data_IF_826526677351
#
_entry.id   IF_826526677351
#
_cell.length_a   1.000
_cell.length_b   1.000
_cell.length_c   1.000
_cell.angle_alpha   90.00
_cell.angle_beta   90.00
_cell.angle_gamma   90.00
#
_symmetry.space_group_name_H-M   'P 1'
#
loop_
_entity.id
_entity.type
_entity.pdbx_description
1 polymer ?
#
# COMPACT_ATOMS: atom_id res chain seq x y z
N UNK A 1 5.54 -17.81 -18.04
CA UNK A 1 3.92 -17.92 -17.24
C UNK A 1 4.77 -16.53 -16.74
N UNK A 2 5.25 -16.16 -15.45
CA UNK A 2 5.64 -15.31 -14.76
C UNK A 2 6.23 -13.90 -15.69
N UNK A 3 7.42 -14.10 -16.65
CA UNK A 3 8.06 -13.37 -17.27
C UNK A 3 6.63 -12.31 -18.47
N UNK A 4 5.93 -13.17 -19.29
CA UNK A 4 5.14 -11.99 -19.41
C UNK A 4 3.96 -11.07 -18.84
N UNK A 5 3.46 -11.27 -17.45
CA UNK A 5 3.13 -10.73 -17.00
C UNK A 5 3.75 -9.43 -16.59
N UNK A 6 5.28 -9.72 -16.13
CA UNK A 6 6.38 -8.50 -15.86
C UNK A 6 6.58 -7.67 -16.92
N UNK A 7 6.48 -8.06 -18.49
CA UNK A 7 6.60 -7.10 -19.82
C UNK A 7 5.22 -6.73 -19.71
N UNK A 8 4.09 -7.38 -19.75
CA UNK A 8 3.25 -6.57 -20.79
C UNK A 8 2.30 -5.41 -19.36
N UNK A 9 2.41 -6.38 -17.73
CA UNK A 9 1.37 -5.52 -16.91
C UNK A 9 1.61 -3.82 -16.78
N UNK A 10 0.44 -3.55 -16.57
CA UNK A 10 0.45 -1.84 -16.49
C UNK A 10 0.76 -1.50 -14.85
N UNK A 11 0.98 -2.56 -14.58
CA UNK A 11 0.95 -1.80 -12.57
C UNK A 11 1.13 -3.23 -11.84
N UNK A 12 1.98 -3.10 -10.38
CA UNK A 12 2.07 -3.86 -9.80
C UNK A 12 1.91 -3.84 -8.00
N UNK A 13 1.35 -4.63 -7.50
CA UNK A 13 1.30 -4.64 -5.94
C UNK A 13 2.59 -5.48 -5.74
N UNK A 14 3.08 -4.43 -4.97
CA UNK A 14 4.01 -5.38 -4.05
C UNK A 14 3.43 -5.43 -2.45
N UNK A 15 3.54 -7.08 -2.03
CA UNK A 15 2.68 -7.71 -0.66
C UNK A 15 3.62 -7.57 0.55
N UNK A 16 3.87 -7.32 0.95
CA UNK A 16 4.69 -8.25 2.77
C UNK A 16 3.55 -8.52 3.89
N UNK A 17 4.61 -9.15 4.64
CA UNK A 17 4.12 -9.60 5.90
C UNK A 17 4.44 -8.45 6.87
N UNK A 18 3.65 -8.16 7.90
CA UNK A 18 3.85 -7.06 9.04
C UNK A 18 4.68 -8.43 10.06
N UNK A 19 4.44 -9.32 9.88
CA UNK A 19 4.82 -10.34 10.73
C UNK A 19 6.21 -11.31 10.14
N UNK A 20 6.60 -10.71 9.00
CA UNK A 20 8.21 -11.12 8.66
C UNK A 20 8.72 -9.77 7.91
N UNK A 21 9.82 -9.99 9.06
CA UNK A 21 10.68 -8.78 8.31
C UNK A 21 11.46 -9.25 6.98
N UNK A 22 12.03 -10.77 6.61
CA UNK A 22 12.75 -11.00 5.22
C UNK A 22 11.23 -10.79 4.39
N UNK A 23 10.65 -10.63 4.32
CA UNK A 23 9.20 -10.48 3.20
C UNK A 23 9.43 -8.53 3.18
N UNK A 24 9.37 -8.11 4.15
CA UNK A 24 9.81 -6.28 3.99
C UNK A 24 11.17 -6.56 3.19
N UNK A 25 11.99 -6.82 3.60
CA UNK A 25 13.48 -6.40 2.96
C UNK A 25 13.11 -7.02 1.74
N UNK A 26 12.56 -8.07 0.80
CA UNK A 26 12.82 -8.46 -0.23
C UNK A 26 11.83 -7.16 -1.22
N UNK A 27 11.08 -6.56 -0.77
CA UNK A 27 10.36 -4.88 -1.23
C UNK A 27 11.16 -4.31 -2.30
N UNK A 28 12.30 -3.94 -1.78
CA UNK A 28 13.42 -3.35 -2.19
C UNK A 28 13.86 -3.81 -3.62
N UNK A 29 13.95 -5.14 -3.58
CA UNK A 29 14.77 -6.23 -4.46
C UNK A 29 13.26 -6.29 -5.39
N UNK A 30 12.09 -6.28 -5.23
CA UNK A 30 10.90 -6.54 -6.08
C UNK A 30 10.83 -5.56 -7.00
N UNK A 31 10.76 -4.00 -6.24
CA UNK A 31 10.82 -2.77 -6.73
C UNK A 31 12.02 -2.80 -8.08
N UNK A 32 13.26 -2.68 -7.51
CA UNK A 32 14.07 -2.69 -8.35
C UNK A 32 14.24 -3.78 -9.48
N UNK A 33 13.54 -4.90 -9.46
CA UNK A 33 13.60 -6.13 -10.74
C UNK A 33 12.67 -5.38 -11.59
N UNK A 34 11.45 -5.14 -11.07
CA UNK A 34 10.45 -4.50 -11.79
C UNK A 34 10.53 -3.40 -12.65
N UNK A 35 11.18 -2.41 -11.96
CA UNK A 35 11.63 -0.82 -13.00
C UNK A 35 12.90 -1.65 -13.91
N UNK A 36 13.83 -2.41 -13.90
CA UNK A 36 14.79 -2.94 -14.39
C UNK A 36 13.92 -3.41 -15.76
N UNK A 37 12.93 -4.68 -15.39
CA UNK A 37 11.83 -5.31 -16.35
C UNK A 37 11.56 -4.64 -17.49
N UNK A 38 10.42 -2.82 -16.79
CA UNK A 38 9.99 -2.08 -17.68
C UNK A 38 10.76 -0.98 -18.27
N UNK A 39 12.04 -1.22 -18.06
CA UNK A 39 13.35 -0.49 -17.89
C UNK A 39 12.95 1.36 -17.81
N UNK A 40 12.56 1.60 -16.95
CA UNK A 40 11.69 3.04 -16.23
C UNK A 40 12.62 3.50 -15.10
N UNK A 41 12.50 4.59 -14.94
CA UNK A 41 13.05 4.70 -13.40
C UNK A 41 11.74 5.06 -12.71
N UNK A 42 10.31 5.10 -12.80
CA UNK A 42 9.38 4.97 -12.23
C UNK A 42 8.08 4.38 -12.96
N UNK A 43 7.46 3.21 -12.02
CA UNK A 43 6.62 2.45 -12.81
C UNK A 43 5.02 2.41 -11.39
N UNK A 44 3.91 2.30 -12.17
CA UNK A 44 3.04 2.26 -11.18
C UNK A 44 3.03 1.03 -9.96
N UNK A 45 3.22 1.44 -9.00
CA UNK A 45 3.63 0.35 -7.57
C UNK A 45 2.62 0.52 -6.43
N UNK A 46 1.92 -0.54 -5.83
CA UNK A 46 1.48 -0.23 -4.62
C UNK A 46 1.83 -0.75 -3.82
N UNK A 47 2.61 -0.88 -2.29
CA UNK A 47 3.25 -1.24 -1.38
C UNK A 47 1.85 -1.67 -0.64
N UNK A 48 1.39 -3.42 -0.19
CA UNK A 48 0.58 -3.28 0.64
C UNK A 48 1.32 -4.41 1.83
N UNK A 49 0.95 -3.85 2.86
CA UNK A 49 1.38 -4.39 4.06
C UNK A 49 -0.33 -5.88 4.76
N UNK A 50 0.53 -6.87 4.46
CA UNK A 50 -0.44 -8.05 4.81
C UNK A 50 -0.29 -8.16 6.36
N UNK A 51 -1.33 -9.13 6.91
CA UNK A 51 -1.76 -9.63 8.19
C UNK A 51 -1.31 -9.01 9.48
N UNK A 52 -2.25 -7.21 9.17
CA UNK A 52 -1.72 -6.46 9.95
C UNK A 52 -2.82 -6.81 10.94
N UNK A 53 -3.95 -7.48 11.07
CA UNK A 53 -4.32 -7.89 12.17
C UNK A 53 -3.53 -9.22 13.69
N UNK A 54 -2.44 -9.74 13.41
CA UNK A 54 -1.55 -10.32 13.96
C UNK A 54 -0.44 -9.42 14.73
N UNK A 55 -0.97 -8.35 16.07
CA UNK A 55 -0.46 -7.45 16.25
C UNK A 55 0.80 -8.20 16.98
N UNK A 56 0.51 -9.28 17.52
CA UNK A 56 1.49 -9.40 18.60
C UNK A 56 2.63 -10.20 17.91
N UNK A 57 2.68 -10.50 16.70
CA UNK A 57 3.53 -11.05 15.80
C UNK A 57 4.60 -10.39 14.69
N UNK A 58 3.70 -9.00 15.01
CA UNK A 58 4.47 -7.65 14.41
C UNK A 58 5.72 -7.42 14.83
N UNK A 59 6.10 -7.66 13.61
CA UNK A 59 7.46 -7.34 13.22
C UNK A 59 8.02 -5.99 12.47
N UNK A 60 6.79 -5.34 11.91
CA UNK A 60 7.51 -3.90 11.08
C UNK A 60 6.11 -3.12 11.52
N UNK A 61 7.18 -2.17 12.16
CA UNK A 61 5.91 -1.14 12.39
C UNK A 61 5.46 0.15 11.39
N UNK A 62 4.59 0.80 11.74
CA UNK A 62 3.70 1.55 10.60
C UNK A 62 4.62 2.67 9.92
N UNK A 63 5.33 3.26 10.87
CA UNK A 63 6.62 4.20 10.33
C UNK A 63 7.14 3.63 9.20
N UNK A 64 8.18 2.16 9.64
CA UNK A 64 8.81 1.63 8.81
C UNK A 64 7.89 1.28 7.08
N UNK A 65 6.71 0.88 7.29
CA UNK A 65 5.95 0.88 6.13
C UNK A 65 5.84 2.08 5.30
N UNK A 66 5.42 3.07 5.54
CA UNK A 66 5.19 4.58 5.25
C UNK A 66 6.41 4.90 4.65
N UNK A 67 7.76 4.45 5.51
CA UNK A 67 8.95 5.30 5.39
C UNK A 67 9.44 4.52 4.14
N UNK A 68 9.23 3.47 4.02
CA UNK A 68 9.27 1.96 2.44
C UNK A 68 8.60 2.41 1.40
N UNK A 69 7.28 3.21 1.19
CA UNK A 69 6.33 3.58 0.72
C UNK A 69 7.13 5.05 0.21
N UNK A 70 7.48 5.80 0.91
CA UNK A 70 7.84 7.39 0.59
C UNK A 70 8.87 7.02 -0.21
N UNK A 71 10.08 6.30 0.12
CA UNK A 71 11.49 6.07 -0.57
C UNK A 71 11.29 5.22 -1.87
N UNK A 72 10.37 4.79 -2.09
CA UNK A 72 9.86 4.15 -3.59
C UNK A 72 8.59 4.65 -4.32
N UNK A 73 8.51 6.18 -3.90
CA UNK A 73 7.04 7.08 -4.44
C UNK A 73 5.90 5.85 -4.48
N UNK A 74 5.89 5.04 -3.76
CA UNK A 74 4.81 4.22 -3.51
C UNK A 74 3.69 4.47 -3.13
N UNK A 75 2.26 4.37 -2.97
CA UNK A 75 1.29 4.11 -2.13
C UNK A 75 1.17 3.56 -1.27
N UNK A 76 0.69 3.78 -0.05
CA UNK A 76 0.74 2.53 0.91
C UNK A 76 -1.04 2.25 1.13
N UNK A 77 -1.30 1.26 0.57
CA UNK A 77 -2.38 0.73 0.83
C UNK A 77 -2.87 -0.11 1.76
N UNK A 78 -3.13 0.11 2.94
CA UNK A 78 -3.53 -0.57 4.17
C UNK A 78 -5.12 -1.34 4.16
N UNK A 79 -5.36 -2.91 3.91
CA UNK A 79 -6.60 -2.96 4.37
C UNK A 79 -6.63 -3.24 5.48
N UNK A 80 -7.53 -2.70 6.32
CA UNK A 80 -8.41 -3.10 7.69
C UNK A 80 -9.20 -4.23 7.37
N UNK A 81 -9.50 -5.33 8.30
CA UNK A 81 -10.40 -5.57 8.37
C UNK A 81 -11.40 -4.58 8.39
N UNK A 82 -12.84 -4.38 8.57
CA UNK A 82 -14.01 -3.77 8.53
C UNK A 82 -14.63 -4.10 10.00
N UNK A 83 -14.42 -3.57 10.99
CA UNK A 83 -15.16 -3.44 12.27
C UNK A 83 -15.96 -2.54 11.99
N UNK A 84 -17.04 -3.24 12.23
CA UNK A 84 -18.66 -2.13 12.04
C UNK A 84 -18.53 -1.40 13.02
N UNK A 85 -18.74 -0.27 12.12
CA UNK A 85 -19.30 0.93 13.07
C UNK A 85 -20.49 1.50 13.98
N UNK A 86 -20.95 0.55 14.23
CA UNK A 86 -22.26 -0.10 14.99
C UNK A 86 -22.03 0.50 16.56
N UNK A 87 -21.84 1.92 16.42
CA UNK A 87 -22.31 2.20 17.66
C UNK A 87 -22.21 3.78 18.22
N UNK A 88 -22.45 4.68 17.32
CA UNK A 88 -23.13 5.68 18.01
C UNK A 88 -23.71 7.07 17.51
N UNK A 89 -24.86 6.47 16.87
CA UNK A 89 -25.79 7.48 16.43
C UNK A 89 -26.42 7.90 17.43
N UNK A 90 -25.77 9.43 18.04
CA UNK A 90 -26.34 10.11 19.39
C UNK A 90 -26.22 11.65 18.79
N UNK A 91 -27.50 12.02 18.53
CA UNK A 91 -27.56 12.81 17.66
C UNK A 91 -26.79 14.13 17.99
N UNK A 92 -26.47 15.27 16.80
CA UNK A 92 -25.99 17.02 16.25
C UNK A 92 -26.14 17.07 15.30
N UNK A 93 -27.06 18.35 14.59
CA UNK A 93 -27.25 18.67 13.24
C UNK A 93 -25.91 19.83 13.81
N UNK A 94 -24.57 19.20 13.26
CA UNK A 94 -23.93 20.42 13.00
C UNK A 94 -22.98 20.39 12.35
N UNK A 95 -22.69 20.40 10.65
CA UNK A 95 -21.34 20.93 10.12
C UNK A 95 -19.97 19.84 10.55
N UNK A 96 -19.98 19.25 9.43
CA UNK A 96 -19.01 17.91 8.97
C UNK A 96 -18.45 17.86 7.64
N UNK A 97 -17.51 19.14 7.84
CA UNK A 97 -16.84 18.76 6.43
C UNK A 97 -15.32 18.81 6.58
N UNK A 98 -14.75 18.22 6.75
CA UNK A 98 -13.00 17.77 6.30
C UNK A 98 -12.79 16.93 4.95
N UNK A 99 -13.14 17.08 4.15
CA UNK A 99 -13.00 16.44 2.59
C UNK A 99 -11.66 15.69 2.82
N UNK A 100 -11.20 14.82 2.51
CA UNK A 100 -9.59 13.70 2.22
C UNK A 100 -9.28 13.08 3.32
N UNK A 101 -9.26 11.95 3.26
CA UNK A 101 -8.51 10.93 3.52
C UNK A 101 -9.50 9.55 3.54
N UNK A 102 -9.60 9.31 2.08
CA UNK A 102 -10.28 7.59 2.30
C UNK A 102 -10.53 8.00 0.51
N UNK A 103 -9.57 6.67 -0.54
CA UNK A 103 -9.79 6.75 -1.43
C UNK A 103 -9.58 7.95 -2.77
N UNK A 104 -8.11 8.42 -3.21
CA UNK A 104 -8.12 8.73 -4.00
C UNK A 104 -6.86 7.38 -4.70
N UNK A 105 -8.02 6.75 -5.04
CA UNK A 105 -7.83 5.79 -5.75
C UNK A 105 -7.90 5.75 -7.31
N UNK A 106 -7.03 6.12 -8.65
CA UNK A 106 -7.00 6.04 -9.62
C UNK A 106 -7.11 7.17 -10.12
N UNK A 107 -6.17 7.14 -11.72
CA UNK A 107 -5.97 8.16 -12.77
C UNK A 107 -5.50 9.89 -12.35
N UNK A 108 -4.50 10.53 -12.07
CA UNK A 108 -3.83 11.67 -11.78
C UNK A 108 -2.69 11.82 -13.23
N UNK A 109 -2.93 11.68 -14.36
CA UNK A 109 -2.10 11.62 -15.32
C UNK A 109 -2.75 13.18 -15.27
N UNK A 110 -2.20 14.08 -15.10
CA UNK A 110 -1.99 15.63 -15.85
C UNK A 110 -1.65 16.96 -15.08
N UNK A 111 -1.18 17.76 -16.11
CA UNK A 111 -0.45 18.06 -16.97
C UNK A 111 1.12 18.15 -16.51
#
# INVERSE_FOLDING_TARGET
>A
MREQYMRTGDGFLIVYSVTDKASFEHVDRFHQLILRVKDRESFPMILVANKVDLMHLRKITREQGKEMATKHNATDSRKKPEEEEENQMAGRPGHWHPQTTVCDIVTGLRP
#
